data_IF_240880022357
#
_entry.id   IF_240880022357
#
_cell.length_a   1.000
_cell.length_b   1.000
_cell.length_c   1.000
_cell.angle_alpha   90.00
_cell.angle_beta   90.00
_cell.angle_gamma   90.00
#
_symmetry.space_group_name_H-M   'P 1'
#
loop_
_entity.id
_entity.type
_entity.pdbx_description
1 polymer ?
2 non-polymer ?
3 non-polymer ?
4 non-polymer ?
5 water ?
#
# COMPACT_ATOMS: atom_id res chain seq x y z
N UNK A 25 17.98 -14.93 -13.75
CA UNK A 25 16.85 -14.37 -12.98
C UNK A 25 16.02 -15.50 -12.36
N UNK A 26 15.93 -15.47 -11.05
CA UNK A 26 15.31 -16.54 -10.27
C UNK A 26 13.85 -16.11 -10.11
N UNK A 27 12.99 -17.06 -9.81
CA UNK A 27 11.56 -16.78 -9.57
C UNK A 27 11.34 -16.36 -8.11
N UNK A 28 10.36 -15.49 -7.92
CA UNK A 28 10.07 -14.94 -6.63
C UNK A 28 8.60 -15.19 -6.29
N UNK A 29 8.40 -15.77 -5.12
CA UNK A 29 7.07 -16.10 -4.59
C UNK A 29 6.78 -15.41 -3.28
N UNK A 30 5.48 -15.39 -2.94
CA UNK A 30 5.01 -14.76 -1.72
C UNK A 30 4.66 -15.89 -0.75
N UNK A 31 5.33 -15.86 0.41
CA UNK A 31 5.11 -16.91 1.44
C UNK A 31 4.58 -16.42 2.76
N UNK A 32 4.50 -15.11 3.00
CA UNK A 32 3.86 -14.63 4.21
C UNK A 32 3.39 -13.20 3.97
N UNK A 33 2.35 -12.81 4.72
CA UNK A 33 1.77 -11.50 4.62
C UNK A 33 1.27 -11.00 5.99
N UNK A 34 1.28 -9.67 6.15
CA UNK A 34 0.93 -9.03 7.39
C UNK A 34 0.39 -7.61 7.18
N UNK A 35 -0.49 -7.13 8.06
CA UNK A 35 -1.21 -5.84 7.83
C UNK A 35 -1.86 -5.28 9.07
N UNK A 36 -1.89 -3.97 9.11
CA UNK A 36 -2.80 -3.16 9.93
C UNK A 36 -3.54 -2.28 8.88
N UNK A 37 -4.85 -2.24 8.98
CA UNK A 37 -5.61 -1.36 8.12
C UNK A 37 -6.80 -0.75 8.82
N UNK A 38 -7.50 0.17 8.10
CA UNK A 38 -8.78 0.61 8.67
C UNK A 38 -9.91 -0.39 8.81
N UNK A 39 -9.76 -1.56 8.21
CA UNK A 39 -10.70 -2.66 8.28
C UNK A 39 -10.35 -3.74 9.27
N UNK A 40 -9.13 -3.76 9.80
CA UNK A 40 -8.78 -4.85 10.70
C UNK A 40 -7.34 -4.78 11.16
N UNK A 41 -7.04 -5.50 12.23
CA UNK A 41 -5.69 -5.51 12.79
C UNK A 41 -4.82 -6.67 12.27
N UNK A 42 -5.27 -7.40 11.25
CA UNK A 42 -4.47 -8.42 10.54
C UNK A 42 -5.02 -8.59 9.15
N UNK A 43 -4.47 -9.52 8.39
CA UNK A 43 -4.86 -9.71 7.02
C UNK A 43 -6.29 -10.36 6.89
N UNK A 44 -6.58 -11.45 7.64
CA UNK A 44 -7.90 -12.13 7.37
C UNK A 44 -9.04 -11.23 7.78
N UNK A 45 -8.90 -10.52 8.89
CA UNK A 45 -9.98 -9.59 9.34
C UNK A 45 -10.19 -8.48 8.28
N UNK A 46 -9.07 -7.89 7.80
CA UNK A 46 -9.14 -6.85 6.77
C UNK A 46 -9.84 -7.39 5.50
N UNK A 47 -9.39 -8.55 5.04
CA UNK A 47 -9.91 -9.10 3.81
C UNK A 47 -11.42 -9.45 3.91
N UNK A 48 -11.85 -9.94 5.08
CA UNK A 48 -13.28 -10.20 5.35
C UNK A 48 -14.08 -8.94 5.16
N UNK A 49 -13.62 -7.81 5.75
CA UNK A 49 -14.25 -6.47 5.48
C UNK A 49 -14.31 -6.10 3.97
N UNK A 50 -13.19 -6.28 3.29
CA UNK A 50 -13.04 -6.03 1.87
C UNK A 50 -14.15 -6.78 1.10
N UNK A 51 -14.27 -8.07 1.35
CA UNK A 51 -15.16 -8.87 0.50
C UNK A 51 -16.67 -8.56 0.81
N UNK A 52 -16.93 -8.16 2.05
CA UNK A 52 -18.28 -7.67 2.50
C UNK A 52 -18.65 -6.25 2.04
N UNK A 53 -17.71 -5.54 1.44
CA UNK A 53 -17.89 -4.13 1.04
C UNK A 53 -18.04 -3.18 2.20
N UNK A 54 -17.37 -3.47 3.32
CA UNK A 54 -17.40 -2.67 4.50
C UNK A 54 -16.49 -1.47 4.38
N UNK A 55 -16.94 -0.32 4.82
CA UNK A 55 -16.09 0.88 4.91
C UNK A 55 -15.30 0.93 6.18
N UNK A 56 -14.03 1.30 6.10
CA UNK A 56 -13.23 1.53 7.31
C UNK A 56 -13.04 2.96 7.66
N UNK A 57 -13.85 3.88 7.10
CA UNK A 57 -13.67 5.28 7.26
C UNK A 57 -14.70 5.79 8.24
N UNK A 58 -14.25 6.67 9.15
CA UNK A 58 -15.05 7.21 10.24
C UNK A 58 -14.47 8.51 10.75
N UNK A 59 -15.33 9.27 11.48
CA UNK A 59 -14.76 10.41 12.14
C UNK A 59 -13.53 10.05 13.00
N UNK A 60 -12.47 10.84 12.92
CA UNK A 60 -11.27 10.56 13.70
C UNK A 60 -11.54 10.89 15.18
N UNK A 61 -11.17 9.93 16.04
CA UNK A 61 -11.33 10.11 17.49
C UNK A 61 -10.03 10.31 18.25
N UNK A 62 -8.91 10.01 17.62
CA UNK A 62 -7.63 10.12 18.33
C UNK A 62 -7.12 11.57 18.52
N UNK A 63 -7.74 12.59 17.86
CA UNK A 63 -7.40 13.99 18.08
C UNK A 63 -8.61 14.83 17.76
N UNK A 64 -8.61 16.08 18.25
CA UNK A 64 -9.67 17.01 18.04
C UNK A 64 -9.49 17.74 16.69
N UNK A 65 -10.36 17.45 15.76
CA UNK A 65 -10.35 18.08 14.39
C UNK A 65 -11.47 19.07 14.21
N UNK A 66 -12.10 19.50 15.30
CA UNK A 66 -13.24 20.47 15.16
C UNK A 66 -12.82 21.76 14.40
N UNK A 67 -11.55 22.17 14.48
CA UNK A 67 -11.05 23.28 13.71
C UNK A 67 -10.76 22.99 12.19
N UNK A 68 -11.01 21.76 11.70
CA UNK A 68 -10.45 21.40 10.42
C UNK A 68 -11.55 21.23 9.39
N UNK A 69 -11.13 21.27 8.13
CA UNK A 69 -12.05 21.06 7.03
C UNK A 69 -12.38 19.63 6.66
N UNK A 70 -11.46 18.67 6.96
CA UNK A 70 -11.73 17.23 6.88
C UNK A 70 -11.51 16.67 8.27
N UNK A 71 -12.53 15.97 8.79
CA UNK A 71 -12.52 15.51 10.18
C UNK A 71 -12.66 13.98 10.31
N UNK A 72 -12.44 13.28 9.20
CA UNK A 72 -12.60 11.87 9.20
C UNK A 72 -11.47 11.28 8.35
N UNK A 73 -11.32 9.99 8.48
CA UNK A 73 -10.32 9.26 7.73
C UNK A 73 -10.35 7.79 8.06
N UNK A 74 -9.34 7.06 7.54
CA UNK A 74 -9.19 5.62 7.86
C UNK A 74 -8.19 5.34 8.98
N UNK A 75 -8.65 5.18 10.22
CA UNK A 75 -7.73 4.99 11.38
C UNK A 75 -7.55 3.50 11.69
N UNK A 76 -6.39 3.12 12.23
CA UNK A 76 -6.20 1.76 12.76
C UNK A 76 -6.85 1.77 14.15
N UNK A 77 -7.86 0.88 14.33
CA UNK A 77 -8.66 0.91 15.56
C UNK A 77 -8.30 -0.26 16.50
N UNK A 78 -7.96 0.12 17.74
CA UNK A 78 -7.64 -0.78 18.82
C UNK A 78 -6.26 -1.48 18.72
N UNK A 79 -5.28 -0.85 18.02
CA UNK A 79 -3.91 -1.43 17.91
C UNK A 79 -3.27 -1.54 19.27
N UNK A 80 -2.71 -2.70 19.59
CA UNK A 80 -1.95 -2.86 20.88
C UNK A 80 -0.50 -3.24 20.53
N UNK A 81 0.40 -2.25 20.57
CA UNK A 81 1.82 -2.44 20.20
C UNK A 81 2.47 -3.50 21.13
N UNK A 82 1.92 -3.67 22.30
CA UNK A 82 2.45 -4.66 23.32
C UNK A 82 2.29 -6.10 22.82
N UNK A 83 1.44 -6.35 21.83
CA UNK A 83 1.42 -7.65 21.18
C UNK A 83 2.71 -7.95 20.42
N UNK A 84 3.50 -6.91 20.11
CA UNK A 84 4.67 -6.98 19.20
C UNK A 84 5.99 -6.61 19.87
N UNK A 85 5.96 -5.66 20.84
CA UNK A 85 7.18 -5.09 21.44
C UNK A 85 7.01 -4.86 22.94
N UNK A 86 8.11 -4.74 23.64
CA UNK A 86 8.03 -4.38 25.06
C UNK A 86 7.65 -2.93 25.21
N UNK A 87 7.20 -2.52 26.39
CA UNK A 87 6.87 -1.09 26.58
C UNK A 87 8.16 -0.22 26.39
N UNK A 88 9.31 -0.74 26.81
CA UNK A 88 10.59 -0.06 26.70
C UNK A 88 10.91 0.24 25.21
N UNK A 89 10.79 -0.77 24.38
CA UNK A 89 11.10 -0.72 22.89
C UNK A 89 10.12 0.20 22.18
N UNK A 90 8.84 0.09 22.56
CA UNK A 90 7.78 0.85 21.83
C UNK A 90 7.76 2.36 22.10
N UNK A 91 8.17 2.80 23.29
CA UNK A 91 7.97 4.21 23.65
C UNK A 91 8.86 5.16 22.80
N UNK A 92 9.92 4.59 22.19
CA UNK A 92 10.91 5.35 21.43
C UNK A 92 10.38 5.64 20.01
N UNK A 93 9.29 4.95 19.61
CA UNK A 93 9.01 4.79 18.17
C UNK A 93 7.75 5.50 17.73
N UNK A 94 7.83 6.23 16.62
CA UNK A 94 6.61 6.87 16.06
C UNK A 94 5.61 5.78 15.68
N UNK A 95 4.32 6.10 15.71
CA UNK A 95 3.35 5.11 15.24
C UNK A 95 3.65 4.55 13.84
N UNK A 96 4.22 5.30 12.88
CA UNK A 96 4.37 4.65 11.58
C UNK A 96 5.40 3.50 11.67
N UNK A 97 6.37 3.63 12.59
CA UNK A 97 7.31 2.54 12.79
C UNK A 97 6.65 1.42 13.54
N UNK A 98 5.94 1.70 14.60
CA UNK A 98 5.16 0.67 15.26
C UNK A 98 4.27 -0.12 14.27
N UNK A 99 3.55 0.57 13.41
CA UNK A 99 2.70 -0.11 12.46
C UNK A 99 3.51 -0.95 11.44
N UNK A 100 4.67 -0.45 10.97
CA UNK A 100 5.49 -1.22 9.97
C UNK A 100 6.04 -2.48 10.62
N UNK A 101 6.49 -2.35 11.87
CA UNK A 101 6.95 -3.51 12.61
C UNK A 101 5.87 -4.55 12.84
N UNK A 102 4.66 -4.08 13.18
CA UNK A 102 3.53 -5.02 13.41
C UNK A 102 3.27 -5.84 12.15
N UNK A 103 3.21 -5.17 11.01
CA UNK A 103 2.89 -5.87 9.77
C UNK A 103 4.01 -6.83 9.44
N UNK A 104 5.24 -6.37 9.61
CA UNK A 104 6.44 -7.18 9.41
C UNK A 104 6.50 -8.43 10.25
N UNK A 105 6.23 -8.30 11.53
CA UNK A 105 6.30 -9.46 12.42
C UNK A 105 5.18 -10.49 12.04
N UNK A 106 3.98 -9.99 11.72
CA UNK A 106 2.90 -10.86 11.26
C UNK A 106 3.34 -11.66 10.02
N UNK A 107 3.97 -10.97 9.04
CA UNK A 107 4.34 -11.57 7.78
C UNK A 107 5.41 -12.65 8.01
N UNK A 108 6.36 -12.38 8.88
CA UNK A 108 7.42 -13.40 9.21
C UNK A 108 6.80 -14.60 9.93
N UNK A 109 5.90 -14.36 10.85
CA UNK A 109 5.21 -15.47 11.51
C UNK A 109 4.40 -16.30 10.47
N UNK A 110 3.67 -15.59 9.60
CA UNK A 110 2.85 -16.24 8.59
C UNK A 110 3.62 -17.06 7.65
N UNK A 111 4.83 -16.63 7.33
CA UNK A 111 5.77 -17.37 6.43
C UNK A 111 6.31 -18.66 6.98
N UNK A 112 6.34 -18.76 8.31
CA UNK A 112 6.98 -19.90 8.96
C UNK A 112 8.51 -19.97 8.89
N UNK A 113 9.17 -19.06 8.20
CA UNK A 113 10.62 -19.11 8.06
C UNK A 113 11.34 -18.98 9.37
N UNK A 114 12.35 -19.81 9.53
CA UNK A 114 13.24 -19.80 10.66
C UNK A 114 14.47 -19.01 10.31
N UNK A 115 14.79 -17.99 11.09
CA UNK A 115 16.02 -17.24 10.83
C UNK A 115 17.16 -17.84 11.68
N UNK A 116 18.27 -18.11 11.01
CA UNK A 116 19.45 -18.73 11.60
C UNK A 116 20.74 -18.06 11.19
N UNK A 117 21.85 -18.48 11.81
CA UNK A 117 23.15 -17.97 11.39
C UNK A 117 23.44 -18.36 9.99
N UNK A 118 22.93 -19.51 9.53
CA UNK A 118 23.10 -19.95 8.18
C UNK A 118 22.40 -19.15 7.10
N UNK A 119 21.28 -18.45 7.43
CA UNK A 119 20.55 -17.78 6.36
C UNK A 119 20.42 -16.27 6.57
N UNK A 120 20.84 -15.77 7.71
CA UNK A 120 20.52 -14.37 8.07
C UNK A 120 21.13 -13.36 7.08
N UNK A 121 22.31 -13.67 6.50
CA UNK A 121 22.94 -12.77 5.56
C UNK A 121 22.13 -12.61 4.26
N UNK A 122 21.20 -13.56 4.03
CA UNK A 122 20.52 -13.70 2.78
C UNK A 122 19.05 -13.15 2.94
N UNK A 123 18.72 -12.60 4.09
CA UNK A 123 17.36 -12.08 4.34
C UNK A 123 17.51 -10.57 4.57
N UNK A 124 16.87 -9.78 3.72
CA UNK A 124 16.87 -8.35 3.83
C UNK A 124 15.51 -7.71 4.04
N UNK A 125 15.50 -6.36 3.97
CA UNK A 125 14.32 -5.58 4.36
C UNK A 125 14.24 -4.34 3.49
N UNK A 126 13.03 -4.04 3.09
CA UNK A 126 12.72 -2.82 2.36
C UNK A 126 11.29 -2.42 2.71
N UNK A 127 11.16 -1.74 3.84
CA UNK A 127 9.94 -1.08 4.23
C UNK A 127 10.01 0.41 4.11
N UNK A 128 9.00 0.95 3.46
CA UNK A 128 9.02 2.39 3.15
C UNK A 128 7.95 3.21 3.80
N UNK A 129 7.98 4.53 3.56
CA UNK A 129 6.92 5.40 4.05
C UNK A 129 6.83 6.65 3.21
N UNK A 130 5.63 7.16 3.01
CA UNK A 130 5.49 8.37 2.25
C UNK A 130 5.95 9.60 2.97
N UNK A 131 5.50 9.79 4.22
CA UNK A 131 5.82 10.98 5.02
C UNK A 131 6.53 10.69 6.33
N UNK A 132 6.39 9.48 6.86
CA UNK A 132 7.13 9.09 8.04
C UNK A 132 6.57 9.70 9.30
N UNK A 133 7.46 10.11 10.25
CA UNK A 133 7.04 10.32 11.63
C UNK A 133 6.53 11.71 11.93
N UNK A 134 5.43 12.04 11.24
CA UNK A 134 4.94 13.39 11.25
C UNK A 134 4.43 13.74 12.64
N UNK A 135 3.86 12.77 13.33
CA UNK A 135 3.34 13.01 14.68
C UNK A 135 4.48 13.37 15.63
N UNK A 136 5.50 12.55 15.65
CA UNK A 136 6.64 12.85 16.49
C UNK A 136 7.24 14.18 16.12
N UNK A 137 7.30 14.49 14.81
CA UNK A 137 7.91 15.76 14.34
C UNK A 137 7.14 16.97 14.88
N UNK A 138 5.82 16.88 14.84
CA UNK A 138 4.94 17.93 15.33
C UNK A 138 5.12 18.10 16.83
N UNK A 139 5.12 17.01 17.58
CA UNK A 139 5.27 17.08 19.04
C UNK A 139 6.65 17.62 19.49
N UNK A 140 7.67 17.22 18.80
CA UNK A 140 9.03 17.75 19.12
C UNK A 140 9.17 19.23 18.70
N UNK A 141 8.50 19.65 17.60
CA UNK A 141 8.46 21.07 17.27
C UNK A 141 7.74 21.90 18.40
N UNK A 142 6.70 21.38 19.04
CA UNK A 142 6.05 22.09 20.07
C UNK A 142 7.04 22.33 21.22
N UNK A 143 7.76 21.27 21.59
CA UNK A 143 8.77 21.34 22.63
C UNK A 143 9.82 22.39 22.27
N UNK A 144 10.30 22.35 21.04
CA UNK A 144 11.26 23.33 20.52
C UNK A 144 10.82 24.75 20.66
N UNK A 145 9.62 25.07 20.16
CA UNK A 145 9.14 26.45 20.14
C UNK A 145 8.75 26.95 21.50
N UNK A 146 8.10 26.13 22.30
CA UNK A 146 7.57 26.52 23.60
C UNK A 146 8.60 26.53 24.71
N UNK A 147 9.63 25.68 24.57
CA UNK A 147 10.55 25.42 25.68
C UNK A 147 12.04 25.51 25.34
N UNK A 148 12.47 24.99 24.19
CA UNK A 148 13.82 25.22 23.68
C UNK A 148 14.38 23.89 23.18
N UNK A 149 15.51 23.91 22.49
CA UNK A 149 15.98 22.69 21.79
C UNK A 149 16.36 21.49 22.70
N UNK A 150 16.73 21.78 23.96
CA UNK A 150 17.12 20.69 24.86
C UNK A 150 15.93 19.86 25.34
N UNK A 151 14.71 20.33 25.08
CA UNK A 151 13.44 19.60 25.38
C UNK A 151 13.08 18.61 24.32
N UNK A 152 13.73 18.66 23.17
CA UNK A 152 13.52 17.62 22.14
C UNK A 152 13.91 16.25 22.66
N UNK A 153 13.14 15.26 22.33
CA UNK A 153 13.40 13.90 22.81
C UNK A 153 14.76 13.42 22.29
N UNK A 154 15.57 12.74 23.14
CA UNK A 154 16.76 12.10 22.63
C UNK A 154 16.46 10.97 21.63
N UNK A 155 15.24 10.44 21.63
CA UNK A 155 14.84 9.44 20.61
C UNK A 155 14.15 10.02 19.38
N UNK A 156 14.10 11.35 19.26
CA UNK A 156 13.38 11.97 18.15
C UNK A 156 13.87 11.49 16.82
N UNK A 157 15.18 11.64 16.54
CA UNK A 157 15.68 11.29 15.26
C UNK A 157 15.59 9.78 14.97
N UNK A 158 16.20 8.92 15.78
CA UNK A 158 16.00 7.49 15.40
C UNK A 158 14.57 6.95 15.43
N UNK A 159 13.72 7.52 16.22
CA UNK A 159 12.32 7.04 16.25
C UNK A 159 11.40 7.65 15.20
N UNK A 160 11.98 8.48 14.32
CA UNK A 160 11.13 9.22 13.39
C UNK A 160 11.58 9.16 11.91
N UNK A 161 12.84 8.86 11.63
CA UNK A 161 13.31 8.98 10.26
C UNK A 161 12.84 7.66 9.54
N UNK A 162 12.57 7.81 8.27
CA UNK A 162 11.92 6.75 7.50
C UNK A 162 12.67 5.42 7.42
N UNK A 163 13.96 5.43 7.39
CA UNK A 163 14.67 4.17 7.21
C UNK A 163 14.75 3.34 8.49
N UNK A 164 14.19 3.85 9.60
CA UNK A 164 14.24 3.11 10.84
C UNK A 164 13.20 2.00 10.94
N UNK A 165 12.27 1.91 9.99
CA UNK A 165 11.47 0.65 9.95
C UNK A 165 12.32 -0.51 9.56
N UNK A 166 13.01 -0.33 8.44
CA UNK A 166 13.95 -1.36 7.98
C UNK A 166 15.05 -1.53 9.07
N UNK A 167 15.47 -0.45 9.69
CA UNK A 167 16.61 -0.54 10.66
C UNK A 167 16.23 -1.35 11.89
N UNK A 168 15.10 -0.97 12.51
CA UNK A 168 14.61 -1.66 13.66
C UNK A 168 14.19 -3.09 13.37
N UNK A 169 13.55 -3.36 12.25
CA UNK A 169 13.18 -4.77 11.87
C UNK A 169 14.44 -5.60 11.75
N UNK A 170 15.49 -5.07 11.11
CA UNK A 170 16.71 -5.86 10.92
C UNK A 170 17.35 -6.15 12.28
N UNK A 171 17.39 -5.14 13.15
CA UNK A 171 17.98 -5.33 14.51
C UNK A 171 17.14 -6.36 15.34
N UNK A 172 15.82 -6.19 15.36
CA UNK A 172 14.94 -7.12 16.08
C UNK A 172 14.99 -8.58 15.62
N UNK A 173 15.11 -8.82 14.33
CA UNK A 173 15.12 -10.19 13.81
C UNK A 173 16.52 -10.71 13.39
N UNK A 174 17.55 -9.85 13.48
CA UNK A 174 18.90 -10.21 13.08
C UNK A 174 19.03 -10.41 11.57
N UNK A 175 18.35 -9.58 10.76
CA UNK A 175 18.38 -9.73 9.30
C UNK A 175 19.52 -8.95 8.71
N UNK A 176 20.44 -9.60 8.02
CA UNK A 176 21.67 -8.95 7.56
C UNK A 176 21.82 -8.71 6.07
N UNK A 177 20.77 -8.93 5.28
CA UNK A 177 20.81 -8.74 3.89
C UNK A 177 20.62 -7.28 3.48
N UNK A 178 20.34 -7.03 2.22
CA UNK A 178 20.06 -5.66 1.75
C UNK A 178 19.03 -4.96 2.62
N UNK A 179 19.40 -3.74 3.04
CA UNK A 179 18.58 -2.95 3.97
C UNK A 179 18.41 -1.53 3.43
N UNK A 180 17.19 -1.17 3.01
CA UNK A 180 16.94 0.15 2.51
C UNK A 180 15.47 0.50 2.64
N UNK A 181 15.12 1.71 2.23
CA UNK A 181 13.76 2.21 2.39
C UNK A 181 13.46 3.14 1.21
N UNK A 182 12.29 2.91 0.58
CA UNK A 182 11.73 3.85 -0.45
C UNK A 182 10.84 4.90 0.17
N UNK A 183 10.73 6.05 -0.51
CA UNK A 183 9.79 7.07 -0.15
C UNK A 183 9.27 7.71 -1.47
N UNK A 184 8.14 7.24 -1.97
CA UNK A 184 7.58 7.65 -3.28
C UNK A 184 6.08 7.88 -3.20
N UNK A 185 5.72 8.56 -2.12
CA UNK A 185 4.38 8.92 -1.87
C UNK A 185 3.45 7.71 -2.04
N UNK A 186 2.39 7.84 -2.82
CA UNK A 186 1.40 6.76 -3.09
C UNK A 186 1.91 5.46 -3.68
N UNK A 187 3.15 5.52 -4.25
CA UNK A 187 3.79 4.38 -4.95
C UNK A 187 4.78 3.66 -4.04
N UNK A 188 5.00 4.15 -2.83
CA UNK A 188 6.02 3.61 -1.95
C UNK A 188 5.94 2.08 -1.77
N UNK A 189 4.79 1.55 -1.41
CA UNK A 189 4.66 0.14 -1.13
C UNK A 189 4.87 -0.73 -2.38
N UNK A 190 4.43 -0.25 -3.51
CA UNK A 190 4.66 -0.88 -4.81
C UNK A 190 6.11 -0.96 -5.21
N UNK A 191 6.80 0.16 -5.18
CA UNK A 191 8.21 0.17 -5.48
C UNK A 191 8.97 -0.73 -4.47
N UNK A 192 8.60 -0.64 -3.19
CA UNK A 192 9.36 -1.38 -2.17
C UNK A 192 9.31 -2.90 -2.48
N UNK A 193 8.12 -3.39 -2.77
CA UNK A 193 7.91 -4.81 -3.14
C UNK A 193 8.61 -5.16 -4.43
N UNK A 194 8.41 -4.36 -5.46
CA UNK A 194 9.08 -4.60 -6.78
C UNK A 194 10.61 -4.69 -6.73
N UNK A 195 11.19 -3.72 -6.04
CA UNK A 195 12.65 -3.63 -5.95
C UNK A 195 13.22 -4.75 -5.09
N UNK A 196 12.49 -5.14 -4.08
CA UNK A 196 12.88 -6.25 -3.18
C UNK A 196 12.88 -7.54 -4.02
N UNK A 197 11.90 -7.67 -4.90
CA UNK A 197 11.83 -8.82 -5.79
C UNK A 197 13.03 -8.87 -6.71
N UNK A 198 13.47 -7.72 -7.19
CA UNK A 198 14.62 -7.59 -8.03
C UNK A 198 15.90 -8.03 -7.28
N UNK A 199 16.00 -7.67 -6.00
CA UNK A 199 17.10 -8.14 -5.12
C UNK A 199 17.20 -9.66 -5.21
N UNK A 200 16.07 -10.29 -5.11
CA UNK A 200 16.02 -11.77 -5.03
C UNK A 200 16.32 -12.33 -6.42
N UNK A 201 15.70 -11.76 -7.43
CA UNK A 201 15.92 -12.23 -8.83
C UNK A 201 17.43 -12.11 -9.22
N UNK A 202 18.10 -11.07 -8.76
CA UNK A 202 19.51 -10.70 -9.06
C UNK A 202 20.50 -11.56 -8.21
N UNK A 203 19.99 -12.24 -7.20
CA UNK A 203 20.81 -13.01 -6.21
C UNK A 203 21.43 -12.22 -5.06
N UNK A 204 20.98 -10.99 -4.81
CA UNK A 204 21.47 -10.21 -3.65
C UNK A 204 20.89 -10.71 -2.34
N UNK A 205 19.80 -11.49 -2.43
CA UNK A 205 19.11 -11.97 -1.24
C UNK A 205 18.31 -13.20 -1.66
N UNK A 206 17.98 -14.00 -0.71
CA UNK A 206 17.01 -15.07 -0.94
C UNK A 206 15.62 -14.82 -0.41
N UNK A 207 15.52 -13.92 0.53
CA UNK A 207 14.27 -13.53 1.20
C UNK A 207 14.32 -12.00 1.43
N UNK A 208 13.21 -11.32 1.21
CA UNK A 208 13.06 -9.91 1.60
C UNK A 208 11.72 -9.73 2.29
N UNK A 209 11.70 -8.91 3.35
CA UNK A 209 10.47 -8.43 3.98
C UNK A 209 10.26 -7.01 3.41
N UNK A 210 9.17 -6.85 2.63
CA UNK A 210 8.93 -5.63 1.91
C UNK A 210 7.54 -5.11 2.03
N UNK A 211 7.43 -3.78 1.92
CA UNK A 211 6.13 -3.12 2.00
C UNK A 211 6.22 -1.70 2.48
N UNK A 212 5.23 -1.21 3.18
CA UNK A 212 5.27 0.18 3.67
C UNK A 212 4.34 0.42 4.86
N UNK A 213 4.46 1.63 5.44
CA UNK A 213 3.62 1.99 6.58
C UNK A 213 3.47 3.51 6.64
N UNK A 214 2.39 3.99 7.27
CA UNK A 214 2.05 5.38 7.31
C UNK A 214 1.13 5.67 8.50
N UNK A 215 1.42 6.77 9.17
CA UNK A 215 0.49 7.36 10.12
C UNK A 215 0.68 8.90 9.99
N UNK A 216 0.06 9.46 8.97
CA UNK A 216 0.03 10.91 8.72
C UNK A 216 -1.19 11.66 9.26
N UNK A 217 -2.03 11.01 10.07
CA UNK A 217 -3.21 11.70 10.69
C UNK A 217 -2.79 12.42 11.95
N UNK A 218 -2.06 13.51 11.80
CA UNK A 218 -1.93 14.52 12.81
C UNK A 218 -2.37 15.85 12.24
N UNK A 219 -2.32 16.89 13.05
CA UNK A 219 -2.64 18.20 12.58
C UNK A 219 -1.90 18.65 11.36
N UNK A 220 -0.57 18.42 11.32
CA UNK A 220 0.24 18.84 10.15
C UNK A 220 -0.23 18.10 8.91
N UNK A 221 -0.59 16.83 9.06
CA UNK A 221 -0.96 15.96 7.92
C UNK A 221 -2.30 16.29 7.29
N UNK A 222 -3.33 16.29 8.11
CA UNK A 222 -4.69 16.64 7.68
C UNK A 222 -4.67 18.14 7.30
N UNK A 223 -3.95 18.97 8.05
CA UNK A 223 -3.88 20.38 7.73
C UNK A 223 -3.21 20.62 6.39
N UNK A 224 -2.09 19.95 6.20
CA UNK A 224 -1.25 20.05 5.01
C UNK A 224 -2.00 19.61 3.78
N UNK A 225 -2.57 18.43 3.85
CA UNK A 225 -3.36 17.94 2.68
C UNK A 225 -4.57 18.76 2.45
N UNK A 226 -5.14 19.29 3.50
CA UNK A 226 -6.37 20.14 3.35
C UNK A 226 -6.04 21.48 2.71
N UNK A 227 -4.88 22.03 3.05
CA UNK A 227 -4.38 23.25 2.40
C UNK A 227 -4.10 23.12 0.90
N UNK A 228 -3.67 21.91 0.51
CA UNK A 228 -3.45 21.54 -0.88
C UNK A 228 -4.75 21.14 -1.58
N UNK A 229 -5.87 21.16 -0.88
CA UNK A 229 -7.18 20.79 -1.37
C UNK A 229 -7.20 19.38 -1.97
N UNK A 230 -6.45 18.47 -1.35
CA UNK A 230 -6.32 17.09 -1.84
C UNK A 230 -7.40 16.16 -1.30
N UNK A 231 -8.05 16.51 -0.20
CA UNK A 231 -8.91 15.59 0.58
C UNK A 231 -10.38 15.81 0.34
N UNK A 232 -11.16 14.76 0.25
CA UNK A 232 -12.62 14.91 0.37
C UNK A 232 -12.99 15.65 1.65
N UNK A 233 -14.00 16.52 1.53
CA UNK A 233 -14.59 17.17 2.69
C UNK A 233 -16.06 16.76 2.98
N UNK A 234 -16.39 15.52 2.65
CA UNK A 234 -17.71 14.94 2.88
C UNK A 234 -17.90 14.53 4.35
N UNK A 235 -17.81 15.52 5.23
CA UNK A 235 -17.79 15.25 6.65
C UNK A 235 -19.10 14.68 7.17
N UNK A 236 -20.20 14.96 6.45
CA UNK A 236 -21.52 14.48 6.88
C UNK A 236 -21.74 12.99 6.64
N UNK A 237 -21.08 12.42 5.63
CA UNK A 237 -21.20 11.01 5.40
C UNK A 237 -19.84 10.35 5.05
N UNK A 238 -18.98 10.13 6.06
CA UNK A 238 -17.63 9.68 5.80
C UNK A 238 -17.53 8.41 5.03
N UNK A 239 -18.45 7.46 5.21
CA UNK A 239 -18.31 6.19 4.51
C UNK A 239 -18.60 6.30 3.02
N UNK A 240 -19.22 7.41 2.61
CA UNK A 240 -19.58 7.66 1.21
C UNK A 240 -18.55 8.60 0.53
N UNK A 241 -17.55 9.02 1.31
CA UNK A 241 -16.53 9.94 0.81
C UNK A 241 -15.68 9.43 -0.33
N UNK A 242 -15.07 8.27 -0.14
CA UNK A 242 -14.20 7.64 -1.11
C UNK A 242 -15.03 6.89 -2.14
N UNK A 243 -15.07 7.44 -3.33
CA UNK A 243 -15.98 7.00 -4.40
C UNK A 243 -15.29 7.01 -5.79
N UNK A 244 -14.27 6.15 -5.99
CA UNK A 244 -13.46 6.15 -7.21
C UNK A 244 -14.33 6.00 -8.48
N UNK A 245 -14.12 6.91 -9.44
CA UNK A 245 -14.78 6.91 -10.81
C UNK A 245 -16.25 7.39 -10.70
N UNK A 246 -16.69 7.69 -9.50
CA UNK A 246 -18.07 8.29 -9.33
C UNK A 246 -18.08 9.79 -9.63
N UNK A 247 -19.13 10.22 -10.36
CA UNK A 247 -19.21 11.57 -10.84
C UNK A 247 -19.17 12.65 -9.69
N UNK A 248 -19.44 12.26 -8.44
CA UNK A 248 -19.49 13.17 -7.33
C UNK A 248 -18.29 13.05 -6.35
N UNK A 249 -17.23 12.40 -6.81
CA UNK A 249 -15.94 12.36 -6.01
C UNK A 249 -15.40 13.74 -5.83
N UNK A 250 -14.67 13.96 -4.72
CA UNK A 250 -14.17 15.27 -4.38
C UNK A 250 -12.85 15.20 -3.61
N UNK A 251 -12.03 14.19 -3.91
CA UNK A 251 -10.76 14.07 -3.26
C UNK A 251 -10.61 12.80 -2.46
N UNK A 252 -9.35 12.50 -2.16
CA UNK A 252 -9.04 11.21 -1.49
C UNK A 252 -9.29 11.29 0.04
N UNK A 253 -9.35 10.13 0.66
CA UNK A 253 -9.54 9.99 2.10
C UNK A 253 -8.20 9.49 2.70
N UNK A 254 -7.71 10.20 3.70
CA UNK A 254 -6.42 9.88 4.31
C UNK A 254 -6.58 8.73 5.27
N UNK A 255 -5.73 7.72 5.10
CA UNK A 255 -5.80 6.53 5.94
C UNK A 255 -4.43 6.07 6.41
N UNK A 256 -4.47 5.27 7.47
CA UNK A 256 -3.30 4.86 8.24
C UNK A 256 -3.14 3.37 8.16
N UNK A 257 -1.92 2.87 8.35
CA UNK A 257 -1.75 1.41 8.58
C UNK A 257 -0.44 0.93 7.94
N UNK A 258 -0.39 -0.33 7.59
CA UNK A 258 0.87 -0.95 7.13
C UNK A 258 0.56 -2.25 6.38
N UNK A 259 1.42 -2.56 5.46
CA UNK A 259 1.46 -3.90 4.92
C UNK A 259 2.88 -4.36 4.71
N UNK A 260 3.07 -5.69 4.82
CA UNK A 260 4.35 -6.35 4.60
C UNK A 260 4.20 -7.73 3.98
N UNK A 261 5.07 -8.06 3.04
CA UNK A 261 5.13 -9.36 2.41
C UNK A 261 6.48 -9.98 2.68
N UNK A 262 6.47 -11.27 2.89
CA UNK A 262 7.69 -12.05 2.78
C UNK A 262 7.80 -12.56 1.37
N UNK A 263 8.80 -11.99 0.65
CA UNK A 263 9.18 -12.44 -0.68
C UNK A 263 10.29 -13.46 -0.59
N UNK A 264 10.20 -14.52 -1.40
CA UNK A 264 11.18 -15.62 -1.28
C UNK A 264 11.58 -16.27 -2.59
N UNK A 265 12.88 -16.59 -2.76
CA UNK A 265 13.25 -17.30 -3.98
C UNK A 265 12.55 -18.69 -4.06
N UNK A 266 12.24 -19.14 -5.25
CA UNK A 266 11.28 -20.26 -5.35
C UNK A 266 11.90 -21.56 -4.83
N UNK A 267 13.11 -21.86 -5.25
CA UNK A 267 13.81 -23.07 -4.72
C UNK A 267 13.98 -23.06 -3.20
N UNK A 268 14.26 -21.90 -2.62
CA UNK A 268 14.39 -21.76 -1.19
C UNK A 268 13.04 -22.06 -0.43
N UNK A 269 11.92 -21.53 -0.98
CA UNK A 269 10.59 -21.76 -0.43
C UNK A 269 10.24 -23.27 -0.54
N UNK A 270 10.57 -23.86 -1.70
CA UNK A 270 10.25 -25.29 -1.91
C UNK A 270 11.03 -26.20 -0.99
N UNK A 271 12.31 -25.92 -0.82
CA UNK A 271 13.20 -26.75 0.03
C UNK A 271 12.74 -26.80 1.46
N UNK A 272 12.14 -25.73 1.97
CA UNK A 272 11.63 -25.80 3.32
C UNK A 272 10.16 -26.18 3.46
N UNK A 273 9.50 -26.47 2.35
CA UNK A 273 8.07 -26.80 2.35
C UNK A 273 7.13 -25.64 2.67
N UNK A 274 7.50 -24.46 2.23
CA UNK A 274 6.76 -23.22 2.54
C UNK A 274 5.41 -23.26 1.84
N UNK A 275 4.36 -22.71 2.41
CA UNK A 275 3.13 -22.47 1.71
C UNK A 275 3.31 -21.26 0.81
N UNK A 276 2.96 -21.41 -0.47
CA UNK A 276 3.20 -20.37 -1.45
C UNK A 276 1.83 -19.78 -1.82
N UNK A 277 1.61 -18.50 -1.54
CA UNK A 277 0.31 -17.86 -1.88
C UNK A 277 0.12 -17.57 -3.36
N UNK A 278 1.22 -17.14 -4.00
CA UNK A 278 1.27 -16.64 -5.37
C UNK A 278 2.72 -16.33 -5.80
N UNK A 279 2.90 -16.13 -7.10
CA UNK A 279 4.19 -15.70 -7.67
C UNK A 279 4.13 -14.24 -8.11
N UNK A 280 5.23 -13.54 -7.89
CA UNK A 280 5.43 -12.16 -8.34
C UNK A 280 6.25 -12.19 -9.58
N UNK A 281 5.58 -11.97 -10.73
CA UNK A 281 6.13 -12.22 -12.06
C UNK A 281 6.58 -10.99 -12.81
N UNK A 282 6.05 -9.83 -12.41
CA UNK A 282 6.45 -8.60 -13.12
C UNK A 282 6.39 -7.33 -12.27
N UNK A 283 7.18 -6.36 -12.66
CA UNK A 283 7.25 -5.11 -11.99
C UNK A 283 7.67 -4.09 -13.09
N UNK A 284 6.88 -3.00 -13.15
CA UNK A 284 7.09 -1.91 -14.11
C UNK A 284 7.01 -0.55 -13.43
N UNK A 285 7.76 0.40 -13.97
CA UNK A 285 7.81 1.81 -13.54
C UNK A 285 7.80 2.78 -14.71
N UNK A 286 7.31 3.99 -14.47
CA UNK A 286 7.47 5.15 -15.37
C UNK A 286 7.28 6.42 -14.63
N UNK A 287 7.57 7.55 -15.29
CA UNK A 287 7.25 8.88 -14.78
C UNK A 287 6.36 9.61 -15.81
N UNK A 288 5.25 10.24 -15.40
CA UNK A 288 4.46 11.04 -16.30
C UNK A 288 5.25 12.22 -16.85
N UNK A 289 6.06 12.86 -16.00
CA UNK A 289 6.78 14.10 -16.33
C UNK A 289 5.77 15.19 -16.85
N UNK A 290 4.66 15.34 -16.13
CA UNK A 290 3.57 16.17 -16.56
C UNK A 290 3.24 17.27 -15.51
N UNK A 291 2.95 16.91 -14.25
CA UNK A 291 2.35 17.83 -13.26
C UNK A 291 2.53 17.27 -11.84
N UNK A 292 2.65 18.19 -10.87
CA UNK A 292 2.92 17.78 -9.46
C UNK A 292 1.86 16.87 -8.84
N UNK A 293 0.59 17.02 -9.22
CA UNK A 293 -0.45 16.11 -8.67
C UNK A 293 -1.50 15.50 -9.57
N UNK A 294 -1.77 16.10 -10.70
CA UNK A 294 -2.75 15.57 -11.64
C UNK A 294 -2.00 14.85 -12.77
N UNK A 295 -2.45 13.63 -13.14
CA UNK A 295 -1.86 13.02 -14.28
C UNK A 295 -2.47 13.61 -15.55
N UNK A 296 -1.85 13.36 -16.71
CA UNK A 296 -2.51 13.71 -17.96
C UNK A 296 -3.81 12.94 -18.12
N UNK A 297 -4.81 13.60 -18.70
CA UNK A 297 -6.10 12.97 -18.98
C UNK A 297 -6.09 11.64 -19.76
N UNK A 298 -5.09 11.42 -20.62
CA UNK A 298 -5.02 10.19 -21.36
C UNK A 298 -4.26 9.11 -20.59
N UNK A 299 -3.79 9.38 -19.40
CA UNK A 299 -3.01 8.37 -18.64
C UNK A 299 -1.85 7.74 -19.41
N UNK A 300 -1.15 8.53 -20.22
CA UNK A 300 -0.06 7.99 -20.99
C UNK A 300 1.08 7.37 -20.18
N UNK A 301 1.44 7.98 -19.05
CA UNK A 301 2.46 7.42 -18.19
C UNK A 301 2.07 6.12 -17.50
N UNK A 302 0.84 6.09 -17.00
CA UNK A 302 0.24 4.88 -16.47
C UNK A 302 0.19 3.71 -17.47
N UNK A 303 -0.14 4.01 -18.72
CA UNK A 303 -0.14 2.98 -19.79
C UNK A 303 1.27 2.41 -19.96
N UNK A 304 2.28 3.28 -20.09
CA UNK A 304 3.67 2.81 -20.27
C UNK A 304 4.09 1.94 -19.10
N UNK A 305 3.71 2.38 -17.90
CA UNK A 305 4.05 1.59 -16.70
C UNK A 305 3.43 0.18 -16.74
N UNK A 306 2.13 0.08 -17.00
CA UNK A 306 1.46 -1.24 -17.10
C UNK A 306 2.07 -2.12 -18.18
N UNK A 307 2.34 -1.56 -19.36
CA UNK A 307 3.02 -2.32 -20.41
C UNK A 307 4.36 -2.80 -19.95
N UNK A 308 5.11 -1.92 -19.27
CA UNK A 308 6.45 -2.34 -18.82
C UNK A 308 6.34 -3.53 -17.91
N UNK A 309 5.36 -3.48 -17.02
CA UNK A 309 5.15 -4.56 -16.03
C UNK A 309 4.70 -5.86 -16.71
N UNK A 310 3.79 -5.77 -17.67
CA UNK A 310 3.33 -6.95 -18.42
C UNK A 310 4.47 -7.58 -19.19
N UNK A 311 5.27 -6.73 -19.80
CA UNK A 311 6.41 -7.25 -20.62
C UNK A 311 7.46 -7.89 -19.73
N UNK A 312 7.77 -7.27 -18.57
CA UNK A 312 8.66 -7.92 -17.56
C UNK A 312 8.18 -9.32 -17.15
N UNK A 313 6.84 -9.47 -17.05
CA UNK A 313 6.15 -10.72 -16.72
C UNK A 313 6.04 -11.75 -17.85
N UNK A 314 6.38 -11.33 -19.07
CA UNK A 314 6.16 -12.16 -20.27
C UNK A 314 4.72 -12.54 -20.48
N UNK A 315 3.84 -11.58 -20.21
CA UNK A 315 2.42 -11.80 -20.36
C UNK A 315 1.86 -10.85 -21.44
N UNK A 316 0.91 -11.37 -22.20
CA UNK A 316 0.00 -10.56 -23.11
C UNK A 316 -1.12 -9.90 -22.29
N UNK A 317 -1.58 -8.68 -22.68
CA UNK A 317 -2.67 -8.02 -21.93
C UNK A 317 -3.90 -8.91 -21.76
N UNK A 318 -4.19 -9.79 -22.75
CA UNK A 318 -5.35 -10.73 -22.65
C UNK A 318 -5.26 -11.73 -21.54
N UNK A 319 -4.07 -11.89 -20.95
CA UNK A 319 -3.89 -12.82 -19.85
C UNK A 319 -4.27 -12.26 -18.48
N UNK A 320 -4.54 -10.93 -18.42
CA UNK A 320 -4.87 -10.23 -17.18
C UNK A 320 -6.35 -10.39 -16.86
N UNK A 321 -6.67 -10.80 -15.62
CA UNK A 321 -8.10 -11.08 -15.14
C UNK A 321 -8.58 -10.01 -14.16
N UNK A 322 -7.66 -9.48 -13.32
CA UNK A 322 -8.02 -8.54 -12.24
C UNK A 322 -6.91 -7.43 -12.13
N UNK A 323 -7.39 -6.19 -11.95
CA UNK A 323 -6.54 -5.03 -11.64
C UNK A 323 -7.09 -4.38 -10.36
N UNK A 324 -6.20 -4.28 -9.39
CA UNK A 324 -6.41 -3.50 -8.21
C UNK A 324 -5.84 -2.09 -8.52
N UNK A 325 -6.75 -1.17 -8.78
CA UNK A 325 -6.46 0.14 -9.30
C UNK A 325 -5.78 1.03 -8.26
N UNK A 326 -5.16 2.08 -8.75
CA UNK A 326 -4.74 3.17 -7.85
C UNK A 326 -5.96 3.90 -7.30
N UNK A 327 -6.80 4.36 -8.20
CA UNK A 327 -8.15 4.86 -7.90
C UNK A 327 -8.35 5.50 -6.54
N UNK A 328 -7.83 6.70 -6.37
CA UNK A 328 -7.89 7.39 -5.09
C UNK A 328 -9.15 8.24 -4.84
N UNK A 329 -10.05 8.33 -5.84
CA UNK A 329 -11.27 9.17 -5.76
C UNK A 329 -11.02 10.65 -5.97
N UNK A 330 -10.17 10.94 -6.94
CA UNK A 330 -9.80 12.32 -7.36
C UNK A 330 -10.31 12.55 -8.77
N UNK A 331 -10.69 13.78 -9.08
CA UNK A 331 -11.16 13.99 -10.49
C UNK A 331 -10.24 13.44 -11.65
N UNK A 332 -9.01 13.98 -11.67
CA UNK A 332 -8.13 13.78 -12.81
C UNK A 332 -7.49 12.42 -12.73
N UNK A 333 -7.16 12.07 -11.52
CA UNK A 333 -6.48 10.83 -11.34
C UNK A 333 -7.32 9.67 -11.87
N UNK A 334 -8.55 9.59 -11.41
CA UNK A 334 -9.35 8.36 -11.56
C UNK A 334 -9.58 8.14 -13.09
N UNK A 335 -9.93 9.20 -13.84
CA UNK A 335 -10.20 9.05 -15.28
C UNK A 335 -8.97 8.73 -16.09
N UNK A 336 -7.80 9.26 -15.73
CA UNK A 336 -6.57 8.87 -16.41
C UNK A 336 -6.36 7.35 -16.39
N UNK A 337 -6.71 6.70 -15.29
CA UNK A 337 -6.49 5.23 -15.18
C UNK A 337 -7.42 4.41 -16.08
N UNK A 338 -8.68 4.84 -16.14
CA UNK A 338 -9.61 4.33 -17.18
C UNK A 338 -9.02 4.48 -18.58
N UNK A 339 -8.49 5.64 -18.94
CA UNK A 339 -7.93 5.88 -20.30
C UNK A 339 -6.73 4.95 -20.51
N UNK A 340 -5.94 4.77 -19.45
CA UNK A 340 -4.70 4.00 -19.57
C UNK A 340 -5.01 2.52 -19.77
N UNK A 341 -6.02 2.02 -19.02
CA UNK A 341 -6.49 0.61 -19.13
C UNK A 341 -7.06 0.33 -20.55
N UNK A 342 -7.87 1.25 -21.08
CA UNK A 342 -8.35 1.12 -22.43
C UNK A 342 -7.21 1.05 -23.47
N UNK A 343 -6.20 1.91 -23.31
CA UNK A 343 -5.03 2.00 -24.23
C UNK A 343 -4.28 0.70 -24.21
N UNK A 344 -3.98 0.21 -23.02
CA UNK A 344 -3.17 -0.98 -22.91
C UNK A 344 -3.88 -2.28 -23.38
N UNK A 345 -5.16 -2.40 -23.04
CA UNK A 345 -5.85 -3.65 -23.07
C UNK A 345 -6.81 -3.74 -24.27
N UNK A 346 -7.11 -2.62 -24.94
CA UNK A 346 -7.96 -2.66 -26.17
C UNK A 346 -9.32 -3.24 -25.79
N UNK A 347 -9.84 -4.17 -26.61
CA UNK A 347 -11.19 -4.70 -26.35
C UNK A 347 -11.18 -5.55 -25.07
N UNK A 348 -10.01 -6.07 -24.75
CA UNK A 348 -9.89 -6.86 -23.53
C UNK A 348 -10.11 -6.05 -22.27
N UNK A 349 -10.03 -4.74 -22.37
CA UNK A 349 -10.39 -3.85 -21.24
C UNK A 349 -11.79 -4.10 -20.68
N UNK A 350 -12.69 -4.56 -21.56
CA UNK A 350 -14.06 -4.91 -21.20
C UNK A 350 -14.26 -6.31 -20.65
N UNK A 351 -13.25 -7.20 -20.69
CA UNK A 351 -13.33 -8.57 -20.18
C UNK A 351 -12.76 -8.75 -18.72
N UNK A 352 -11.64 -8.04 -18.46
CA UNK A 352 -11.01 -8.00 -17.13
C UNK A 352 -11.97 -7.26 -16.13
N UNK A 353 -11.69 -7.44 -14.84
CA UNK A 353 -12.35 -6.73 -13.77
C UNK A 353 -11.31 -5.80 -13.13
N UNK A 354 -11.69 -4.53 -12.84
CA UNK A 354 -10.81 -3.58 -12.16
C UNK A 354 -11.58 -2.99 -11.00
N UNK A 355 -10.95 -2.95 -9.85
CA UNK A 355 -11.61 -2.28 -8.69
C UNK A 355 -10.63 -1.49 -7.88
N UNK A 356 -11.18 -0.49 -7.18
CA UNK A 356 -10.41 0.30 -6.21
C UNK A 356 -10.88 -0.04 -4.82
N UNK A 357 -10.03 -0.77 -4.10
CA UNK A 357 -10.25 -1.05 -2.71
C UNK A 357 -10.11 0.17 -1.80
N UNK A 358 -9.55 1.28 -2.32
CA UNK A 358 -9.54 2.54 -1.61
C UNK A 358 -10.96 3.03 -1.33
N UNK A 359 -11.96 2.56 -2.10
CA UNK A 359 -13.37 2.83 -1.80
C UNK A 359 -13.77 2.45 -0.41
N UNK A 360 -13.10 1.47 0.15
CA UNK A 360 -13.35 1.08 1.53
C UNK A 360 -12.26 1.42 2.54
N UNK A 361 -11.01 1.30 2.11
CA UNK A 361 -9.92 1.57 3.01
C UNK A 361 -9.46 3.05 3.04
N UNK A 362 -9.82 3.89 2.08
CA UNK A 362 -9.15 5.14 1.85
C UNK A 362 -7.72 4.88 1.30
N UNK A 363 -6.96 5.98 1.27
CA UNK A 363 -5.62 6.05 0.68
C UNK A 363 -4.58 5.99 1.80
N UNK A 364 -3.91 4.85 1.95
CA UNK A 364 -2.91 4.66 3.03
C UNK A 364 -1.52 5.19 2.63
N UNK A 365 -1.44 5.91 1.52
CA UNK A 365 -0.25 6.66 1.07
C UNK A 365 0.89 5.67 0.94
N UNK A 366 1.93 5.74 1.79
CA UNK A 366 3.08 4.83 1.62
C UNK A 366 2.73 3.37 1.85
N UNK A 367 1.60 3.07 2.52
CA UNK A 367 1.22 1.69 2.82
C UNK A 367 0.21 1.20 1.78
N UNK A 368 -0.27 2.10 0.92
CA UNK A 368 -1.35 1.73 -0.05
C UNK A 368 -0.91 0.56 -0.92
N UNK A 369 0.28 0.66 -1.55
CA UNK A 369 0.71 -0.38 -2.49
C UNK A 369 1.00 -1.69 -1.77
N UNK A 370 1.29 -1.62 -0.46
CA UNK A 370 1.60 -2.83 0.31
C UNK A 370 0.30 -3.58 0.58
N UNK A 371 -0.69 -2.89 1.11
CA UNK A 371 -1.97 -3.58 1.45
C UNK A 371 -2.66 -3.98 0.17
N UNK A 372 -2.48 -3.22 -0.94
CA UNK A 372 -3.17 -3.54 -2.14
C UNK A 372 -2.49 -4.74 -2.89
N UNK A 373 -1.20 -4.94 -2.66
CA UNK A 373 -0.49 -6.09 -3.22
C UNK A 373 -1.03 -7.31 -2.45
N UNK A 374 -1.21 -7.17 -1.14
CA UNK A 374 -1.85 -8.24 -0.38
C UNK A 374 -3.26 -8.61 -0.90
N UNK A 375 -4.08 -7.57 -1.12
CA UNK A 375 -5.46 -7.81 -1.65
C UNK A 375 -5.43 -8.51 -3.04
N UNK A 376 -4.45 -8.17 -3.86
CA UNK A 376 -4.26 -8.81 -5.13
C UNK A 376 -3.92 -10.28 -5.04
N UNK A 377 -3.00 -10.62 -4.14
CA UNK A 377 -2.65 -12.01 -3.90
C UNK A 377 -3.87 -12.82 -3.36
N UNK A 378 -4.67 -12.20 -2.49
CA UNK A 378 -5.84 -12.81 -1.93
C UNK A 378 -6.96 -12.93 -2.97
N UNK A 379 -7.06 -12.02 -3.93
CA UNK A 379 -8.02 -12.19 -5.06
C UNK A 379 -7.66 -13.47 -5.86
N UNK A 380 -6.35 -13.71 -6.04
CA UNK A 380 -5.81 -14.94 -6.60
C UNK A 380 -6.19 -16.15 -5.78
N UNK A 381 -5.93 -16.09 -4.51
CA UNK A 381 -6.17 -17.26 -3.64
C UNK A 381 -7.64 -17.66 -3.64
N UNK A 382 -8.50 -16.66 -3.53
CA UNK A 382 -9.97 -16.89 -3.32
C UNK A 382 -10.83 -16.81 -4.62
N UNK A 383 -10.22 -16.48 -5.77
CA UNK A 383 -10.91 -16.31 -7.03
C UNK A 383 -12.14 -15.36 -6.91
N UNK A 384 -11.86 -14.12 -6.53
CA UNK A 384 -12.86 -13.11 -6.36
C UNK A 384 -12.26 -11.78 -6.48
N UNK A 385 -12.91 -10.95 -7.30
CA UNK A 385 -12.61 -9.52 -7.39
C UNK A 385 -13.30 -8.72 -6.29
N UNK A 386 -12.52 -7.95 -5.48
CA UNK A 386 -13.17 -7.11 -4.49
C UNK A 386 -13.94 -5.96 -5.17
N UNK A 387 -14.97 -5.40 -4.47
CA UNK A 387 -15.80 -4.36 -5.04
C UNK A 387 -15.14 -2.97 -5.04
N UNK A 388 -15.63 -2.10 -5.91
CA UNK A 388 -15.52 -0.66 -5.74
C UNK A 388 -16.86 -0.24 -5.10
N UNK A 389 -16.90 -0.01 -3.81
CA UNK A 389 -18.08 0.58 -3.18
C UNK A 389 -18.26 2.05 -3.60
N UNK A 390 -19.49 2.53 -3.40
CA UNK A 390 -19.94 3.87 -3.64
C UNK A 390 -19.98 4.28 -5.10
N UNK A 391 -19.90 3.35 -6.05
CA UNK A 391 -19.78 3.68 -7.45
C UNK A 391 -21.23 3.82 -7.99
N UNK A 392 -21.93 4.80 -7.47
CA UNK A 392 -23.35 4.97 -7.79
C UNK A 392 -23.64 5.43 -9.22
N UNK A 393 -22.92 6.49 -9.62
CA UNK A 393 -23.02 7.06 -10.94
C UNK A 393 -21.63 7.24 -11.63
N UNK A 394 -21.16 6.21 -12.33
CA UNK A 394 -19.85 6.28 -13.02
C UNK A 394 -19.74 7.47 -13.93
N UNK A 395 -18.59 8.11 -13.94
CA UNK A 395 -18.42 9.35 -14.72
C UNK A 395 -18.36 9.03 -16.21
N UNK A 396 -18.33 10.07 -17.04
CA UNK A 396 -18.09 9.95 -18.50
C UNK A 396 -16.95 9.00 -18.80
N UNK A 397 -17.22 8.02 -19.65
CA UNK A 397 -16.17 7.03 -20.07
C UNK A 397 -15.75 5.96 -19.05
N UNK A 398 -16.40 5.91 -17.89
CA UNK A 398 -16.05 4.94 -16.84
C UNK A 398 -17.01 3.75 -16.97
N UNK A 399 -16.88 3.05 -18.12
CA UNK A 399 -17.84 2.00 -18.49
C UNK A 399 -17.30 0.58 -18.51
N UNK A 400 -16.16 0.40 -17.84
CA UNK A 400 -15.58 -0.92 -17.67
C UNK A 400 -16.28 -1.66 -16.54
N UNK A 401 -15.92 -2.95 -16.35
CA UNK A 401 -16.32 -3.69 -15.14
C UNK A 401 -15.45 -3.24 -14.00
N UNK A 402 -15.98 -2.29 -13.25
CA UNK A 402 -15.30 -1.70 -12.09
C UNK A 402 -15.81 -2.37 -10.79
N UNK A 403 -16.40 -3.56 -10.93
CA UNK A 403 -16.87 -4.35 -9.77
C UNK A 403 -17.72 -3.50 -8.81
N UNK A 404 -18.59 -2.70 -9.37
CA UNK A 404 -19.36 -1.72 -8.51
C UNK A 404 -20.15 -2.46 -7.43
N UNK A 405 -20.03 -1.98 -6.21
CA UNK A 405 -20.92 -2.32 -5.10
C UNK A 405 -20.69 -3.63 -4.39
N UNK A 406 -20.48 -4.71 -5.10
CA UNK A 406 -20.33 -6.00 -4.41
C UNK A 406 -19.28 -6.88 -5.11
N UNK A 407 -18.66 -7.74 -4.28
CA UNK A 407 -17.61 -8.66 -4.72
C UNK A 407 -18.07 -9.54 -5.86
N UNK A 408 -17.15 -9.88 -6.73
CA UNK A 408 -17.45 -10.73 -7.92
C UNK A 408 -16.53 -11.94 -8.01
N UNK A 409 -17.02 -13.10 -7.58
CA UNK A 409 -16.37 -14.39 -7.84
C UNK A 409 -16.15 -14.58 -9.34
N UNK A 410 -14.94 -14.95 -9.78
CA UNK A 410 -14.62 -15.04 -11.19
C UNK A 410 -13.25 -15.76 -11.28
N UNK A 411 -12.91 -16.29 -12.43
CA UNK A 411 -11.59 -16.77 -12.69
C UNK A 411 -10.57 -15.62 -12.70
N UNK A 412 -9.49 -15.79 -11.91
CA UNK A 412 -8.35 -14.83 -11.83
C UNK A 412 -7.03 -15.61 -11.83
N UNK A 413 -6.35 -15.62 -12.94
CA UNK A 413 -5.06 -16.23 -12.92
C UNK A 413 -3.97 -15.19 -12.74
N UNK A 414 -4.19 -13.96 -13.21
CA UNK A 414 -3.19 -12.89 -13.18
C UNK A 414 -3.87 -11.65 -12.64
N UNK A 415 -3.23 -11.05 -11.63
CA UNK A 415 -3.73 -9.81 -10.99
C UNK A 415 -2.65 -8.73 -11.04
N UNK A 416 -3.02 -7.53 -11.39
CA UNK A 416 -2.13 -6.32 -11.38
C UNK A 416 -2.47 -5.49 -10.18
N UNK A 417 -1.49 -4.78 -9.61
CA UNK A 417 -1.76 -3.69 -8.69
C UNK A 417 -0.98 -2.44 -9.18
N UNK A 418 -1.73 -1.35 -9.37
CA UNK A 418 -1.24 -0.11 -9.88
C UNK A 418 -1.12 0.92 -8.73
N UNK A 419 -0.08 1.73 -8.83
CA UNK A 419 0.10 2.92 -7.99
C UNK A 419 0.62 4.07 -8.83
N UNK A 420 -0.17 5.14 -8.97
CA UNK A 420 0.14 6.28 -9.85
C UNK A 420 0.17 7.56 -9.05
N UNK A 421 1.32 7.82 -8.44
CA UNK A 421 1.43 8.68 -7.31
C UNK A 421 1.84 10.10 -7.52
N UNK A 422 1.88 10.84 -6.42
CA UNK A 422 2.23 12.27 -6.42
C UNK A 422 3.57 12.54 -7.15
N UNK A 423 3.62 13.54 -8.03
CA UNK A 423 4.80 13.78 -8.88
C UNK A 423 4.77 13.00 -10.20
N UNK A 424 3.79 12.16 -10.41
CA UNK A 424 3.74 11.38 -11.62
C UNK A 424 4.54 10.12 -11.53
N UNK A 425 4.74 9.64 -10.29
CA UNK A 425 5.60 8.44 -10.08
C UNK A 425 4.75 7.19 -10.12
N UNK A 426 4.97 6.33 -11.11
CA UNK A 426 4.13 5.17 -11.36
C UNK A 426 4.81 3.84 -11.17
N UNK A 427 4.08 2.90 -10.58
CA UNK A 427 4.59 1.56 -10.43
C UNK A 427 3.44 0.58 -10.61
N UNK A 428 3.75 -0.56 -11.23
CA UNK A 428 2.79 -1.65 -11.34
C UNK A 428 3.44 -2.96 -10.98
N UNK A 429 2.74 -3.77 -10.17
CA UNK A 429 3.08 -5.16 -9.88
C UNK A 429 2.16 -6.17 -10.54
N UNK A 430 2.72 -7.30 -10.94
CA UNK A 430 2.00 -8.38 -11.61
C UNK A 430 2.21 -9.66 -10.82
N UNK A 431 1.12 -10.23 -10.29
CA UNK A 431 1.11 -11.48 -9.54
C UNK A 431 0.33 -12.54 -10.36
N UNK A 432 0.69 -13.80 -10.19
CA UNK A 432 0.06 -14.89 -10.95
C UNK A 432 -0.16 -16.07 -10.01
N UNK A 433 -1.26 -16.84 -10.20
CA UNK A 433 -1.40 -18.11 -9.43
C UNK A 433 -0.12 -18.95 -9.63
N UNK A 434 0.35 -19.62 -8.58
CA UNK A 434 1.61 -20.34 -8.67
C UNK A 434 1.41 -21.75 -9.25
N UNK A 435 2.09 -21.96 -10.38
CA UNK A 435 2.43 -23.27 -10.95
C UNK A 435 3.73 -23.10 -11.77
X LIG B 1 6.69 -14.54 14.58
X LIG B 1 7.46 -13.64 15.00
X LIG B 1 8.87 -13.79 14.75
X LIG B 1 9.31 -14.93 14.05
X LIG B 1 8.51 -15.85 13.73
X LIG B 1 10.54 -15.12 13.75
X LIG B 1 9.77 -12.83 15.19
X LIG B 1 9.38 -11.68 15.93
X LIG B 1 7.99 -11.53 16.18
X LIG B 1 7.00 -12.50 15.72
X LIG B 1 5.63 -12.41 15.87
X LIG B 1 4.91 -11.43 16.39
X LIG B 1 5.39 -10.55 17.11
X LIG B 1 3.50 -11.45 16.16
X LIG B 1 2.92 -11.97 15.02
X LIG B 1 1.51 -11.96 14.79
X LIG B 1 0.67 -11.40 15.76
X LIG B 1 1.21 -10.85 16.90
X LIG B 1 2.64 -10.87 17.11
X LIG C 1 8.86 -17.86 13.24
X LIG D 1 -3.40 -0.73 -6.34
#
# INVERSE_FOLDING_TARGET
MHHHHHHSSGVDLGTENLYFQSMSRRRVVITGMGMLSPLGLDVPSSWEGILAGRSGIAPIEHMDLSAYSTRFGGSVKGFNVEEYLSAKEARKLDLFIQYGLAASFQAVRDSGLEVTDANRERIGVSMGSGIGGLTNIENNCRSLFEQGPRRISPFFVPGSIINMVSGFLSIHLGLQGPNYALTTACTTGTHSIGMAARNIAYGEADVMVAGGSEMAACGLGLGGFGAARALSTRNDEPTRASRPWDRDRDGFVLSDGSGALVLEELEHARARGARIYAELVGFGMSGDAFHMTAPPEDGAGAARCMKNALRDAGLDPRQVDYINAHGTSTPAGDIAEIAAVKSVFGEHAHALSMSSTKSMTGHLLGAAGAVEAIFSVLALRDQVAPPTINLDNPDEGCDLDLVAHEAKPRKIDVALSNSFGFGGTNGTLVFRRFAD
1LR OAJ CAC CAD CAG OAH OAI CAE CAF CAA CAB NAK CAL OAM CAN CAO CAP CAQ CAR CAS
MG MG
K K
#
